data_IF_351774404423
#
_entry.id   IF_351774404423
#
_cell.length_a   1.000
_cell.length_b   1.000
_cell.length_c   1.000
_cell.angle_alpha   90.00
_cell.angle_beta   90.00
_cell.angle_gamma   90.00
#
_symmetry.space_group_name_H-M   'P 1'
#
loop_
_entity.id
_entity.type
_entity.pdbx_description
1 polymer ?
#
# COMPACT_ATOMS: atom_id res chain seq x y z
N UNK A 1 -4.45 6.74 -47.90
CA UNK A 1 -3.28 7.63 -47.15
C UNK A 1 -3.65 6.85 -45.63
N UNK A 2 -2.90 6.09 -44.97
CA UNK A 2 -3.51 5.57 -43.85
C UNK A 2 -2.26 5.72 -42.30
N UNK A 3 -2.93 6.52 -41.63
CA UNK A 3 -2.97 6.76 -40.37
C UNK A 3 -1.63 5.79 -39.80
N UNK A 4 -1.08 6.83 -38.42
CA UNK A 4 -0.52 6.17 -37.46
C UNK A 4 -0.89 7.33 -36.12
N UNK A 5 -1.52 7.18 -35.19
CA UNK A 5 -1.45 7.89 -33.98
C UNK A 5 -0.71 7.05 -33.07
N UNK A 6 0.20 7.21 -32.47
CA UNK A 6 0.91 6.51 -31.97
C UNK A 6 0.44 7.13 -30.28
N UNK A 7 -0.34 6.27 -30.17
CA UNK A 7 -0.77 6.68 -28.54
C UNK A 7 0.30 5.15 -27.55
N UNK A 8 1.10 5.19 -27.64
CA UNK A 8 2.15 4.47 -26.92
C UNK A 8 2.69 4.58 -25.52
N UNK A 9 1.16 4.75 -24.78
CA UNK A 9 1.37 4.95 -23.44
C UNK A 9 1.55 3.14 -23.05
N UNK A 10 2.63 2.70 -22.42
CA UNK A 10 2.77 1.62 -22.24
C UNK A 10 2.38 1.57 -20.49
N UNK A 11 1.19 0.56 -20.99
CA UNK A 11 0.93 0.81 -19.16
C UNK A 11 1.76 -0.05 -18.37
N UNK A 12 2.00 0.34 -17.35
CA UNK A 12 2.60 0.54 -15.91
C UNK A 12 2.35 -1.34 -15.40
N UNK A 13 2.05 -1.63 -16.14
CA UNK A 13 0.79 -3.11 -16.16
C UNK A 13 0.58 -4.18 -16.73
N UNK A 14 1.87 -4.93 -15.66
CA UNK A 14 1.80 -6.45 -15.72
C UNK A 14 3.04 -6.96 -15.43
N UNK A 15 3.06 -7.08 -13.95
CA UNK A 15 3.57 -7.94 -12.92
C UNK A 15 2.81 -8.27 -11.80
N UNK A 16 2.23 -9.20 -11.27
CA UNK A 16 2.56 -10.40 -10.22
C UNK A 16 1.19 -10.85 -9.75
N UNK A 17 1.06 -12.46 -10.35
CA UNK A 17 -0.08 -13.44 -9.26
C UNK A 17 0.99 -13.60 -8.25
N UNK A 18 0.28 -14.04 -7.21
CA UNK A 18 0.53 -14.66 -6.29
C UNK A 18 1.60 -15.33 -5.45
N UNK A 19 1.28 -15.02 -4.31
CA UNK A 19 2.39 -16.09 -3.11
C UNK A 19 2.52 -14.89 -1.68
N UNK A 20 1.40 -15.35 -0.65
CA UNK A 20 1.66 -16.29 0.36
C UNK A 20 2.50 -16.21 1.61
N UNK A 21 1.18 -15.82 2.44
CA UNK A 21 2.46 -15.45 3.42
C UNK A 21 2.75 -15.96 4.90
N UNK A 22 4.08 -15.28 5.32
CA UNK A 22 4.54 -16.02 6.58
C UNK A 22 5.13 -14.68 7.75
N UNK A 23 4.45 -14.94 8.97
CA UNK A 23 4.83 -14.05 9.35
C UNK A 23 5.92 -14.61 10.56
N UNK A 24 6.96 -13.42 11.06
CA UNK A 24 7.81 -13.90 12.21
C UNK A 24 7.91 -13.01 13.03
N UNK A 25 7.45 -12.82 14.44
CA UNK A 25 7.59 -12.26 15.70
C UNK A 25 8.86 -12.19 16.00
N UNK A 26 9.74 -11.20 16.59
CA UNK A 26 10.96 -11.64 17.16
C UNK A 26 10.67 -9.90 18.57
N UNK A 27 10.06 -10.49 19.64
CA UNK A 27 10.35 -9.95 20.66
C UNK A 27 11.34 -9.56 21.50
N UNK A 28 12.61 -8.46 21.62
CA UNK A 28 13.26 -8.64 22.70
C UNK A 28 13.20 -7.50 23.92
N UNK A 29 13.02 -7.55 25.02
CA UNK A 29 12.84 -6.22 26.27
C UNK A 29 13.96 -5.77 26.56
N UNK A 30 13.93 -4.43 26.29
CA UNK A 30 15.21 -3.46 26.72
C UNK A 30 14.66 -2.39 27.54
N UNK A 31 14.71 -1.95 28.89
CA UNK A 31 14.74 -1.41 29.39
C UNK A 31 13.85 -0.13 29.19
N UNK A 32 13.18 -0.19 30.05
CA UNK A 32 12.21 1.62 30.03
C UNK A 32 12.79 2.39 31.05
N UNK A 33 12.99 3.49 30.43
CA UNK A 33 13.19 4.95 31.18
C UNK A 33 11.91 5.51 31.28
N UNK A 34 11.13 6.18 32.35
CA UNK A 34 10.17 6.64 32.66
C UNK A 34 9.70 7.89 31.92
N UNK A 35 9.49 7.88 30.71
CA UNK A 35 8.04 8.68 30.25
C UNK A 35 6.92 7.95 29.88
N UNK A 36 5.84 8.32 30.55
CA UNK A 36 4.59 6.89 29.76
C UNK A 36 4.77 7.52 28.44
N UNK A 37 4.94 6.24 27.35
CA UNK A 37 4.91 6.21 26.23
C UNK A 37 3.58 6.23 25.73
N UNK A 38 3.14 7.21 25.70
CA UNK A 38 1.85 7.76 24.63
C UNK A 38 2.34 6.32 23.57
N UNK A 39 1.22 5.29 23.87
CA UNK A 39 1.05 4.40 23.15
C UNK A 39 1.04 4.96 21.64
N UNK A 40 1.80 4.71 20.75
CA UNK A 40 1.91 5.89 19.16
C UNK A 40 0.63 5.01 18.53
N UNK A 41 0.24 6.01 17.96
CA UNK A 41 -1.22 5.45 17.39
C UNK A 41 -0.74 4.53 16.11
N UNK A 42 -1.55 3.33 16.34
CA UNK A 42 -1.66 2.45 15.07
C UNK A 42 -1.59 2.60 13.56
N UNK A 43 -2.88 3.59 13.44
CA UNK A 43 -2.69 3.98 11.93
C UNK A 43 -1.47 4.95 11.45
N UNK A 44 -1.55 6.13 12.56
CA UNK A 44 0.26 7.02 12.63
C UNK A 44 1.64 6.15 12.06
N UNK A 45 1.61 4.96 12.90
CA UNK A 45 2.84 4.28 12.25
C UNK A 45 2.64 3.46 11.20
N UNK A 46 1.40 2.83 10.83
CA UNK A 46 0.93 1.91 9.92
C UNK A 46 1.07 2.70 8.36
N UNK A 47 0.78 4.34 8.74
CA UNK A 47 0.79 5.32 7.25
C UNK A 47 2.39 5.48 7.16
N UNK A 48 2.99 5.86 8.59
CA UNK A 48 4.43 6.04 8.25
C UNK A 48 5.32 4.65 7.30
N UNK A 49 4.88 3.67 8.02
CA UNK A 49 5.65 2.54 7.11
C UNK A 49 5.10 2.42 5.76
N UNK A 50 4.16 2.97 5.36
CA UNK A 50 3.69 2.46 4.17
C UNK A 50 4.54 3.72 3.07
N UNK A 51 4.51 4.73 3.52
CA UNK A 51 5.14 6.24 2.68
C UNK A 51 6.41 6.42 2.81
N UNK A 52 7.15 5.70 3.86
CA UNK A 52 8.26 5.25 3.79
C UNK A 52 8.93 3.75 2.57
N UNK A 53 8.00 2.84 2.63
CA UNK A 53 7.83 1.85 1.89
C UNK A 53 7.29 2.30 0.27
N UNK A 54 6.66 3.35 -0.11
CA UNK A 54 6.38 3.30 -1.11
C UNK A 54 7.33 4.69 -1.85
N UNK A 55 7.96 5.77 -0.83
CA UNK A 55 9.02 6.44 -1.16
C UNK A 55 10.60 5.49 -1.97
N UNK A 56 10.22 4.05 -1.39
CA UNK A 56 11.85 3.40 -1.53
C UNK A 56 11.67 2.85 -3.11
N UNK A 57 9.92 2.64 -3.04
CA UNK A 57 9.91 1.84 -4.36
C UNK A 57 9.77 2.79 -5.71
N UNK A 58 9.67 4.32 -4.89
CA UNK A 58 9.72 4.75 -6.81
C UNK A 58 10.88 5.45 -6.76
N UNK A 59 11.86 5.57 -5.46
CA UNK A 59 13.13 5.71 -5.91
C UNK A 59 14.07 4.80 -6.70
N UNK A 60 13.98 3.67 -6.37
CA UNK A 60 14.37 2.45 -7.28
C UNK A 60 13.95 2.63 -8.35
N UNK A 61 12.01 2.87 -9.09
CA UNK A 61 12.09 2.50 -10.01
C UNK A 61 12.82 4.45 -10.99
N UNK A 62 12.71 5.44 -10.09
CA UNK A 62 12.83 6.80 -10.65
C UNK A 62 14.53 6.59 -11.65
N UNK A 63 15.40 6.09 -10.29
CA UNK A 63 16.75 5.77 -10.70
C UNK A 63 17.00 4.19 -11.61
N UNK A 64 15.83 3.97 -12.36
CA UNK A 64 16.16 2.74 -12.98
C UNK A 64 17.07 1.68 -13.18
N UNK A 65 17.92 1.65 -12.52
CA UNK A 65 19.03 0.67 -12.39
C UNK A 65 19.23 -0.43 -13.86
N UNK A 66 20.03 0.22 -14.08
CA UNK A 66 20.19 -0.30 -15.79
C UNK A 66 20.55 -2.27 -15.31
N UNK A 67 19.94 -3.29 -15.67
CA UNK A 67 19.99 -4.37 -15.65
C UNK A 67 19.27 -5.13 -14.59
N UNK A 68 18.13 -4.07 -13.88
CA UNK A 68 17.18 -5.08 -12.66
C UNK A 68 16.87 -6.10 -13.62
N UNK A 69 17.08 -6.68 -12.67
CA UNK A 69 15.96 -7.75 -13.06
C UNK A 69 14.39 -7.83 -12.41
N UNK A 70 13.59 -8.76 -13.02
CA UNK A 70 12.24 -8.58 -12.50
C UNK A 70 12.25 -9.32 -10.99
N UNK A 71 13.21 -10.11 -10.47
CA UNK A 71 13.43 -10.45 -8.95
C UNK A 71 13.52 -9.59 -7.72
N UNK A 72 14.65 -8.70 -8.76
CA UNK A 72 15.07 -6.89 -7.84
C UNK A 72 14.03 -6.51 -7.63
N UNK A 73 13.02 -6.01 -8.87
CA UNK A 73 11.53 -5.52 -8.59
C UNK A 73 11.02 -6.03 -7.63
N UNK A 74 10.41 -7.61 -7.42
CA UNK A 74 9.80 -8.16 -6.90
C UNK A 74 10.70 -7.78 -5.19
N UNK A 75 11.25 -7.87 -5.14
CA UNK A 75 11.66 -8.01 -3.64
C UNK A 75 11.90 -6.26 -3.36
N UNK A 76 11.45 -5.21 -4.05
CA UNK A 76 11.39 -3.78 -3.76
C UNK A 76 10.21 -3.62 -3.10
N UNK A 77 8.73 -4.46 -4.27
CA UNK A 77 7.97 -3.58 -4.27
C UNK A 77 7.34 -4.25 -3.00
N UNK A 78 7.80 -6.10 -2.66
CA UNK A 78 7.05 -6.49 -2.09
C UNK A 78 6.46 -6.00 -0.47
N UNK A 79 7.30 -5.44 0.24
CA UNK A 79 7.14 -4.21 1.42
C UNK A 79 6.30 -3.69 1.29
N UNK A 80 5.93 -2.55 -0.12
CA UNK A 80 4.68 -1.70 -0.41
C UNK A 80 3.40 -2.72 -0.63
N UNK A 81 4.04 -3.71 -1.31
CA UNK A 81 2.51 -4.51 -1.34
C UNK A 81 2.28 -4.84 -0.13
N UNK A 82 3.14 -5.61 0.82
CA UNK A 82 2.31 -6.24 2.43
C UNK A 82 1.74 -5.46 2.82
N UNK A 83 2.05 -4.26 3.17
CA UNK A 83 1.86 -2.87 3.80
C UNK A 83 0.27 -2.53 3.12
N UNK A 84 0.24 -2.83 1.53
CA UNK A 84 -1.07 -2.04 1.20
C UNK A 84 -1.96 -3.42 1.16
N UNK A 85 -2.08 -5.23 1.42
CA UNK A 85 -2.65 -5.53 1.63
C UNK A 85 -3.66 -5.75 2.88
N UNK A 86 -1.94 -5.29 4.40
CA UNK A 86 -2.58 -5.23 5.36
C UNK A 86 -3.95 -3.70 5.37
N UNK A 87 -3.55 -3.11 4.81
CA UNK A 87 -3.97 -1.71 4.95
C UNK A 87 -5.97 -2.00 4.14
N UNK A 88 -5.62 -2.88 3.37
CA UNK A 88 -6.88 -3.55 2.62
C UNK A 88 -8.01 -3.93 3.45
N UNK A 89 -7.13 -4.85 4.38
CA UNK A 89 -8.02 -6.00 5.31
C UNK A 89 -8.57 -5.20 6.41
N UNK A 90 -7.55 -3.84 7.15
CA UNK A 90 -8.15 -3.63 8.41
C UNK A 90 -9.27 -2.85 8.43
N UNK A 91 -10.45 -2.46 9.14
CA UNK A 91 -11.40 -2.03 9.68
C UNK A 91 -10.74 -0.36 9.70
N UNK A 92 -11.49 0.48 9.47
CA UNK A 92 -11.47 2.31 9.03
C UNK A 92 -12.65 2.47 9.86
N UNK A 93 -12.40 2.98 11.08
CA UNK A 93 -13.25 3.58 11.89
C UNK A 93 -13.06 4.55 12.47
N UNK A 94 -11.91 5.50 11.59
CA UNK A 94 -11.39 7.21 12.00
C UNK A 94 -11.07 7.44 10.57
N UNK A 95 -11.12 9.08 10.51
CA UNK A 95 -11.07 9.49 9.01
C UNK A 95 -9.51 9.26 8.67
N UNK A 96 -8.58 9.37 9.11
CA UNK A 96 -7.26 9.06 9.14
C UNK A 96 -7.04 8.16 8.97
N UNK A 97 -7.58 6.60 9.37
CA UNK A 97 -7.67 5.06 9.01
C UNK A 97 -8.18 5.02 7.65
N UNK A 98 -9.19 6.05 7.27
CA UNK A 98 -9.56 6.29 5.60
C UNK A 98 -8.86 6.90 4.71
N UNK A 99 -8.18 7.73 5.28
CA UNK A 99 -7.29 8.38 4.30
C UNK A 99 -5.96 7.62 4.21
N UNK A 100 -5.71 6.71 5.37
CA UNK A 100 -4.91 5.62 4.93
C UNK A 100 -4.84 5.06 3.89
N UNK A 101 -6.23 4.32 3.69
CA UNK A 101 -7.23 3.55 2.99
C UNK A 101 -6.68 4.41 1.56
N UNK A 102 -7.33 5.29 1.43
CA UNK A 102 -7.44 6.40 0.32
C UNK A 102 -6.26 6.10 -0.37
N UNK A 103 -5.10 6.49 0.12
CA UNK A 103 -3.49 6.71 0.11
C UNK A 103 -3.10 5.43 -0.48
N UNK A 104 -3.15 4.14 0.01
CA UNK A 104 -3.12 2.72 -0.71
C UNK A 104 -3.63 2.47 -1.68
N UNK A 105 -4.77 2.94 -1.75
CA UNK A 105 -5.58 2.97 -3.67
C UNK A 105 -4.84 3.94 -4.26
N UNK A 106 -4.31 4.86 -4.04
CA UNK A 106 -3.87 5.57 -4.68
C UNK A 106 -2.03 5.14 -5.55
N UNK A 107 -1.84 4.27 -4.89
CA UNK A 107 -0.14 4.01 -5.06
C UNK A 107 -0.95 2.66 -5.85
N UNK A 108 -2.27 1.97 -5.54
CA UNK A 108 -2.61 0.66 -6.31
C UNK A 108 -2.52 1.47 -8.11
N UNK A 109 -3.32 2.13 -8.26
CA UNK A 109 -3.69 2.71 -9.22
C UNK A 109 -2.83 3.41 -10.39
N UNK A 110 -1.84 3.71 -9.61
CA UNK A 110 -0.34 4.01 -9.73
C UNK A 110 0.52 3.12 -10.32
N UNK A 111 0.46 1.28 -10.13
CA UNK A 111 1.19 0.79 -9.77
C UNK A 111 0.66 -0.70 -10.65
N UNK A 112 -0.66 -0.36 -10.73
CA UNK A 112 -0.89 -2.18 -11.27
C UNK A 112 -1.88 -2.01 -11.96
N UNK A 113 -2.01 -3.10 -13.08
CA UNK A 113 -3.10 -3.42 -14.04
C UNK A 113 -4.16 -3.46 -13.81
N UNK A 114 -5.48 -3.00 -13.69
CA UNK A 114 -6.83 -3.87 -13.39
C UNK A 114 -6.68 -5.19 -13.82
N UNK A 115 -6.33 -5.96 -12.86
CA UNK A 115 -6.35 -7.72 -13.30
C UNK A 115 -7.74 -7.78 -12.52
N UNK A 116 -8.70 -8.90 -12.86
CA UNK A 116 -9.89 -9.46 -13.38
C UNK A 116 -9.85 -10.05 -11.94
N UNK A 117 -10.92 -9.37 -10.41
CA UNK A 117 -11.88 -9.59 -9.67
C UNK A 117 -10.83 -9.83 -8.03
N UNK A 118 -11.21 -9.04 -7.40
CA UNK A 118 -10.41 -9.24 -5.74
C UNK A 118 -8.64 -8.50 -5.78
N UNK A 119 -8.51 -8.08 -6.42
CA UNK A 119 -7.30 -7.62 -6.43
C UNK A 119 -7.21 -6.43 -5.02
N UNK A 120 -6.41 -5.94 -4.62
CA UNK A 120 -6.22 -4.76 -3.69
C UNK A 120 -7.16 -3.58 -3.55
N UNK A 121 -6.64 -3.20 -4.89
CA UNK A 121 -7.33 -1.96 -5.42
C UNK A 121 -8.55 -1.98 -5.34
N UNK A 122 -9.26 -2.87 -5.37
CA UNK A 122 -10.72 -3.33 -5.32
C UNK A 122 -11.29 -3.77 -3.67
N UNK A 123 -10.53 -4.32 -3.20
CA UNK A 123 -10.52 -4.45 -1.18
C UNK A 123 -10.62 -3.19 -0.82
N UNK A 124 -9.73 -2.21 -1.28
CA UNK A 124 -9.15 -0.82 -0.89
C UNK A 124 -10.69 -0.07 -1.21
N UNK A 125 -10.89 0.04 -2.35
CA UNK A 125 -12.18 1.12 -2.82
C UNK A 125 -13.43 0.61 -2.11
N UNK A 126 -13.59 -1.40 -1.90
CA UNK A 126 -14.62 -1.30 -1.11
C UNK A 126 -14.89 -1.52 -0.31
N UNK A 127 -14.12 -1.04 0.75
CA UNK A 127 -13.58 -1.14 2.27
C UNK A 127 -13.77 0.72 2.82
N UNK A 128 -13.80 1.80 2.10
CA UNK A 128 -13.72 2.58 2.25
C UNK A 128 -14.91 3.29 1.77
N UNK A 129 -15.63 2.47 1.16
CA UNK A 129 -17.13 2.80 0.79
C UNK A 129 -17.70 2.18 2.10
N UNK A 130 -17.55 1.35 2.65
CA UNK A 130 -18.31 0.44 4.00
C UNK A 130 -18.01 0.82 5.00
N UNK A 131 -16.57 1.44 5.37
CA UNK A 131 -16.01 2.02 6.56
C UNK A 131 -16.57 3.60 6.38
N UNK A 132 -17.15 4.35 5.38
CA UNK A 132 -17.47 5.48 5.69
C UNK A 132 -19.05 5.47 6.03
N UNK A 133 -19.78 4.37 5.51
CA UNK A 133 -20.80 3.96 5.85
C UNK A 133 -21.31 3.82 7.39
N UNK A 134 -20.46 3.58 7.53
CA UNK A 134 -20.22 2.48 9.30
C UNK A 134 -19.27 3.65 10.02
N UNK A 135 -19.35 5.00 9.78
CA UNK A 135 -18.52 5.89 10.47
C UNK A 135 -19.72 6.85 10.69
N UNK A 136 -19.64 6.42 12.57
CA UNK A 136 -20.85 7.50 12.98
C UNK A 136 -20.01 8.94 13.28
N UNK A 137 -20.69 9.28 12.77
CA UNK A 137 -20.76 10.92 12.99
C UNK A 137 -20.02 10.99 14.80
N UNK A 138 -18.69 11.76 15.07
CA UNK A 138 -18.67 11.97 16.62
C UNK A 138 -19.25 13.20 16.82
N UNK A 139 -20.01 13.19 17.01
CA UNK A 139 -21.41 13.88 18.06
C UNK A 139 -21.20 15.81 17.69
N UNK A 140 -21.78 16.21 17.23
CA UNK A 140 -21.42 18.20 17.20
C UNK A 140 -21.47 18.77 18.60
#
# INVERSE_FOLDING_TARGET
MARATDSNITSRRNFLVGAGIASAAIVTPLAVVAGVPVAADPIALLAAEFEAAWAASDEFFRNNPTGATNEDCERMFRSVCDLANRIADMKATTLDGLRLKARALMWCDEEVGFMDGNTTDERLARGIVHDLLDLKQANA
#
